data_IF_266555844007
#
_entry.id   IF_266555844007
#
_cell.length_a   1.000
_cell.length_b   1.000
_cell.length_c   1.000
_cell.angle_alpha   90.00
_cell.angle_beta   90.00
_cell.angle_gamma   90.00
#
_symmetry.space_group_name_H-M   'P 1'
#
loop_
_entity.id
_entity.type
_entity.pdbx_description
1 polymer ?
#
# COMPACT_ATOMS: atom_id res chain seq x y z
N UNK A 1 19.67 -19.21 -8.70
CA UNK A 1 17.94 -18.35 -8.55
C UNK A 1 18.66 -16.99 -9.73
N UNK A 2 18.22 -16.72 -10.71
CA UNK A 2 18.18 -16.24 -11.32
C UNK A 2 17.88 -14.86 -11.19
N UNK A 3 18.60 -13.55 -11.18
CA UNK A 3 17.88 -12.00 -10.45
C UNK A 3 17.07 -11.25 -11.45
N UNK A 4 16.09 -10.87 -11.25
CA UNK A 4 14.77 -10.48 -11.87
C UNK A 4 14.89 -9.26 -11.86
N UNK A 5 15.73 -8.66 -12.21
CA UNK A 5 16.28 -7.44 -12.42
C UNK A 5 14.54 -6.47 -12.78
N UNK A 6 14.06 -7.17 -13.30
CA UNK A 6 12.22 -6.16 -13.32
C UNK A 6 12.07 -5.97 -12.25
N UNK A 7 11.73 -7.27 -11.66
CA UNK A 7 10.72 -7.21 -10.24
C UNK A 7 11.78 -6.09 -9.20
N UNK A 8 13.19 -6.10 -9.64
CA UNK A 8 13.96 -5.41 -8.63
C UNK A 8 13.36 -4.03 -8.58
N UNK A 9 13.40 -3.51 -10.16
CA UNK A 9 13.32 -2.19 -10.47
C UNK A 9 12.01 -1.86 -9.89
N UNK A 10 10.37 -2.41 -10.00
CA UNK A 10 9.32 -2.00 -10.28
C UNK A 10 9.26 -2.09 -8.26
N UNK A 11 9.88 -2.66 -7.57
CA UNK A 11 10.04 -2.52 -6.14
C UNK A 11 10.77 -1.46 -5.61
N UNK A 12 11.48 -0.96 -6.78
CA UNK A 12 12.68 0.36 -6.22
C UNK A 12 11.14 1.85 -6.49
N UNK A 13 10.36 1.28 -7.45
CA UNK A 13 9.43 2.61 -8.05
C UNK A 13 8.42 2.65 -7.05
N UNK A 14 7.80 1.33 -6.54
CA UNK A 14 6.83 1.20 -5.57
C UNK A 14 7.77 2.28 -4.11
N UNK A 15 8.91 2.20 -3.71
CA UNK A 15 8.99 2.39 -2.64
C UNK A 15 9.61 3.88 -2.56
N UNK A 16 9.61 4.45 -3.91
CA UNK A 16 9.32 5.53 -4.28
C UNK A 16 8.03 6.43 -4.32
N UNK A 17 7.39 5.78 -5.37
CA UNK A 17 6.21 6.07 -4.72
C UNK A 17 5.41 6.39 -3.34
N UNK A 18 5.90 5.11 -2.50
CA UNK A 18 5.40 5.72 -1.18
C UNK A 18 6.30 6.69 -0.56
N UNK A 19 7.31 6.87 -0.59
CA UNK A 19 8.36 7.81 -0.56
C UNK A 19 7.51 9.17 -0.71
N UNK A 20 6.71 9.62 -2.12
CA UNK A 20 6.07 10.50 -2.32
C UNK A 20 5.17 11.04 -1.64
N UNK A 21 4.37 9.90 -1.55
CA UNK A 21 3.51 10.17 -0.29
C UNK A 21 3.15 10.33 1.42
N UNK A 22 4.33 9.69 2.17
CA UNK A 22 5.38 10.21 2.88
C UNK A 22 5.69 11.53 3.13
N UNK A 23 6.06 12.45 1.97
CA UNK A 23 6.35 13.95 2.21
C UNK A 23 5.27 14.76 2.69
N UNK A 24 4.06 13.77 2.16
CA UNK A 24 2.99 14.56 3.01
C UNK A 24 2.65 14.15 4.72
N UNK A 25 2.95 13.27 4.63
CA UNK A 25 2.97 12.65 6.47
C UNK A 25 3.98 13.29 7.29
N UNK A 26 5.50 13.77 6.42
CA UNK A 26 6.52 14.36 7.48
C UNK A 26 5.67 16.04 7.36
N UNK A 27 5.11 16.72 6.47
CA UNK A 27 5.35 18.34 6.39
C UNK A 27 4.17 18.47 7.19
N UNK A 28 2.55 17.74 6.83
CA UNK A 28 1.75 18.51 7.41
C UNK A 28 1.13 17.46 8.60
N UNK A 29 -0.06 17.93 9.10
CA UNK A 29 -0.62 17.14 10.20
C UNK A 29 -1.12 16.07 9.62
N UNK A 30 -1.64 14.97 10.48
CA UNK A 30 -2.13 13.49 10.29
C UNK A 30 -3.13 13.45 9.16
N UNK A 31 -4.17 14.34 9.67
CA UNK A 31 -5.60 14.85 9.15
C UNK A 31 -5.01 14.73 7.42
N UNK A 32 -4.73 15.28 7.11
CA UNK A 32 -4.06 16.10 5.78
C UNK A 32 -3.71 14.94 4.59
N UNK A 33 -3.12 13.76 5.09
CA UNK A 33 -2.92 12.46 4.16
C UNK A 33 -4.04 11.88 4.08
N UNK A 34 -5.60 12.24 4.80
CA UNK A 34 -7.10 11.51 4.47
C UNK A 34 -7.64 12.33 3.74
N UNK A 35 -7.57 13.98 4.43
CA UNK A 35 -8.95 14.85 3.95
C UNK A 35 -7.50 15.98 3.74
N UNK A 36 -7.89 16.42 2.54
CA UNK A 36 -7.34 17.90 1.97
C UNK A 36 -7.60 19.06 2.74
N UNK A 37 -8.98 19.04 3.49
CA UNK A 37 -9.83 20.37 4.03
C UNK A 37 -9.73 20.10 5.76
N UNK A 38 -8.33 19.47 5.67
CA UNK A 38 -8.31 19.35 7.41
C UNK A 38 -8.38 20.63 8.33
N UNK A 39 -7.92 21.52 7.76
CA UNK A 39 -7.98 23.02 8.17
C UNK A 39 -9.43 23.58 7.44
N UNK A 40 -10.49 23.36 7.52
CA UNK A 40 -11.45 23.82 7.18
C UNK A 40 -11.25 24.34 5.59
N UNK A 41 -10.52 25.32 5.27
CA UNK A 41 -10.10 26.06 4.06
C UNK A 41 -9.42 24.93 3.22
N UNK A 42 -9.89 24.77 1.73
CA UNK A 42 -8.74 24.09 0.93
C UNK A 42 -8.44 25.05 -0.43
N UNK A 43 -7.13 25.55 -0.74
CA UNK A 43 -6.95 26.10 -1.42
C UNK A 43 -7.42 25.16 -3.04
N UNK A 44 -7.02 25.80 -3.99
CA UNK A 44 -7.82 25.02 -5.44
C UNK A 44 -6.31 24.69 -5.77
N UNK A 45 -5.65 24.72 -5.80
CA UNK A 45 -3.72 24.30 -5.85
C UNK A 45 -3.79 22.66 -5.05
N UNK A 46 -3.88 22.79 -4.19
CA UNK A 46 -3.87 21.92 -2.89
C UNK A 46 -5.44 20.46 -2.99
N UNK A 47 -6.45 20.65 -3.64
CA UNK A 47 -7.24 20.48 -3.55
C UNK A 47 -6.86 19.40 -5.71
N UNK A 48 -6.32 20.03 -6.25
CA UNK A 48 -5.82 19.55 -7.53
C UNK A 48 -4.54 18.26 -6.74
N UNK A 49 -3.90 18.99 -5.94
CA UNK A 49 -2.45 18.01 -5.51
C UNK A 49 -3.17 17.12 -5.22
N UNK A 50 -3.60 17.07 -3.87
CA UNK A 50 -4.97 15.72 -3.74
C UNK A 50 -5.14 14.48 -4.64
N UNK A 51 -5.96 15.29 -5.38
CA UNK A 51 -7.12 14.72 -6.69
C UNK A 51 -5.72 13.60 -7.07
N UNK A 52 -4.90 14.58 -7.33
CA UNK A 52 -3.69 13.80 -8.93
C UNK A 52 -3.04 12.69 -7.89
N UNK A 53 -2.14 12.79 -6.81
CA UNK A 53 -2.19 11.84 -5.62
C UNK A 53 -2.84 10.52 -5.57
N UNK A 54 -4.06 11.02 -5.24
CA UNK A 54 -5.12 10.01 -4.73
C UNK A 54 -5.56 9.29 -6.08
N UNK A 55 -5.73 9.74 -7.32
CA UNK A 55 -6.07 8.87 -8.34
C UNK A 55 -5.08 8.07 -8.80
N UNK A 56 -3.64 8.76 -9.18
CA UNK A 56 -2.44 8.19 -9.51
C UNK A 56 -1.54 7.35 -8.11
N UNK A 57 -1.59 7.43 -6.87
CA UNK A 57 -0.63 7.30 -6.44
C UNK A 57 -0.83 6.74 -4.77
N UNK A 58 -2.00 7.40 -3.99
CA UNK A 58 -2.28 7.23 -2.88
C UNK A 58 -2.94 5.86 -2.48
N UNK A 59 -2.73 5.02 -1.93
CA UNK A 59 -2.80 3.30 -1.57
C UNK A 59 -2.56 2.64 -2.61
N UNK A 60 -2.28 2.83 -3.86
CA UNK A 60 -1.96 2.44 -5.32
C UNK A 60 0.02 1.61 -5.07
N UNK A 61 0.63 2.70 -4.69
CA UNK A 61 1.84 2.30 -4.14
C UNK A 61 2.00 0.85 -2.91
N UNK A 62 1.35 1.18 -2.05
CA UNK A 62 1.57 0.42 -0.68
C UNK A 62 1.47 -1.06 -1.15
N UNK A 63 -0.28 -0.94 -1.66
CA UNK A 63 -1.05 -1.99 -2.68
C UNK A 63 0.18 -2.27 -3.29
N UNK A 64 0.74 -2.35 -4.35
CA UNK A 64 2.07 -2.51 -4.97
C UNK A 64 3.41 -3.04 -4.41
N UNK A 65 3.53 -2.49 -3.24
CA UNK A 65 4.66 -2.88 -2.47
C UNK A 65 3.76 -4.59 -1.61
N UNK A 66 3.03 -4.27 -1.47
CA UNK A 66 2.51 -5.61 -0.61
C UNK A 66 2.23 -6.95 -1.86
N UNK A 67 2.03 -6.59 -2.94
CA UNK A 67 1.54 -7.51 -3.92
C UNK A 67 2.85 -8.05 -4.08
N UNK A 68 4.08 -6.73 -4.47
CA UNK A 68 5.73 -7.73 -4.50
C UNK A 68 6.33 -8.37 -3.04
N UNK A 69 5.90 -7.91 -2.26
CA UNK A 69 6.35 -8.75 -0.66
C UNK A 69 5.68 -10.16 -1.06
N UNK A 70 4.60 -10.49 -1.41
CA UNK A 70 3.96 -11.53 -1.68
C UNK A 70 4.48 -12.57 -2.65
N UNK A 71 4.97 -11.84 -3.82
CA UNK A 71 5.90 -12.06 -4.52
C UNK A 71 7.25 -12.71 -3.85
N UNK A 72 7.51 -11.97 -3.39
CA UNK A 72 8.84 -12.26 -2.56
C UNK A 72 8.82 -13.51 -1.48
N UNK A 73 7.42 -13.54 -1.15
CA UNK A 73 7.55 -14.90 -0.02
C UNK A 73 7.56 -16.35 -1.25
N UNK A 74 6.74 -16.41 -2.39
CA UNK A 74 6.69 -17.32 -3.58
C UNK A 74 8.43 -18.14 -3.81
N UNK A 75 9.27 -16.66 -3.54
CA UNK A 75 10.00 -16.93 -4.42
C UNK A 75 11.64 -17.50 -2.94
N UNK A 76 11.34 -17.29 -2.07
CA UNK A 76 11.82 -17.74 -0.65
C UNK A 76 11.65 -19.04 -0.15
N UNK A 77 10.11 -19.68 -0.92
CA UNK A 77 9.68 -20.70 -0.27
C UNK A 77 11.00 -21.91 -0.52
N UNK A 78 11.78 -22.12 -1.57
CA UNK A 78 12.73 -23.11 -1.72
C UNK A 78 14.01 -23.14 -0.73
N UNK A 79 14.07 -21.88 -0.13
CA UNK A 79 14.92 -22.00 1.19
C UNK A 79 14.86 -22.15 2.24
N UNK A 80 13.12 -23.05 2.54
CA UNK A 80 12.92 -23.63 3.51
C UNK A 80 12.19 -21.98 4.85
N UNK A 81 11.70 -23.17 5.63
CA UNK A 81 10.53 -22.60 6.82
C UNK A 81 11.52 -21.95 7.26
N UNK A 82 12.82 -22.32 8.13
CA UNK A 82 13.51 -21.15 9.27
C UNK A 82 14.09 -19.72 8.49
N UNK A 83 14.73 -20.38 7.36
CA UNK A 83 14.91 -19.07 6.51
C UNK A 83 13.59 -17.90 6.45
N UNK A 84 12.66 -18.45 6.22
CA UNK A 84 11.31 -17.34 6.09
C UNK A 84 11.17 -16.59 7.55
N UNK A 85 10.93 -17.62 8.70
CA UNK A 85 10.41 -17.11 9.09
C UNK A 85 11.82 -16.25 10.37
N UNK A 86 12.97 -16.22 10.11
CA UNK A 86 14.29 -15.63 10.56
C UNK A 86 14.16 -14.08 10.00
N UNK A 87 13.62 -14.14 8.97
CA UNK A 87 13.70 -13.01 8.43
C UNK A 87 12.48 -12.18 8.12
N UNK A 88 11.32 -12.81 8.40
CA UNK A 88 10.15 -11.83 8.90
C UNK A 88 9.92 -11.53 10.74
N UNK A 89 10.66 -12.44 11.04
CA UNK A 89 10.73 -12.09 12.36
C UNK A 89 11.79 -10.88 12.70
N UNK A 90 12.76 -11.22 12.29
CA UNK A 90 14.03 -9.97 11.99
C UNK A 90 12.85 -8.66 11.58
N UNK A 91 12.35 -8.53 10.42
CA UNK A 91 12.03 -7.50 9.93
C UNK A 91 10.61 -6.93 10.98
N UNK A 92 9.96 -7.32 11.91
CA UNK A 92 9.11 -7.37 12.70
C UNK A 92 9.83 -6.54 13.67
N UNK A 93 10.76 -7.16 14.39
CA UNK A 93 11.30 -6.52 15.29
C UNK A 93 12.35 -4.98 14.65
N UNK A 94 12.53 -5.12 13.89
CA UNK A 94 13.41 -4.07 12.66
C UNK A 94 11.92 -2.93 13.27
N UNK A 95 10.65 -3.36 12.69
CA UNK A 95 9.03 -2.57 12.39
C UNK A 95 8.57 -1.68 13.66
N UNK A 96 8.76 -3.18 14.36
CA UNK A 96 8.33 -2.77 16.04
C UNK A 96 9.08 -1.40 16.62
N UNK A 97 10.61 -1.50 16.79
CA UNK A 97 11.31 -0.74 16.75
C UNK A 97 11.21 0.66 16.31
N UNK A 98 11.37 0.51 14.91
CA UNK A 98 10.73 1.86 13.58
C UNK A 98 9.60 2.44 14.50
N UNK A 99 8.77 1.88 14.25
CA UNK A 99 7.18 2.27 14.57
C UNK A 99 7.23 3.09 16.38
N UNK A 100 7.69 2.41 17.01
CA UNK A 100 7.82 3.47 18.44
C UNK A 100 8.73 4.44 18.67
N UNK A 101 10.50 4.35 17.85
CA UNK A 101 11.44 5.04 18.39
C UNK A 101 11.62 6.00 17.09
N UNK A 102 11.40 6.01 15.99
CA UNK A 102 11.84 6.68 14.74
C UNK A 102 10.13 7.21 14.22
N UNK A 103 9.14 6.61 13.44
CA UNK A 103 8.14 6.92 12.97
C UNK A 103 6.88 6.05 12.90
N UNK A 104 5.92 7.14 13.39
CA UNK A 104 4.45 6.87 13.15
C UNK A 104 3.80 5.86 12.54
N UNK A 105 3.98 6.17 11.14
CA UNK A 105 4.01 5.71 9.79
C UNK A 105 4.32 4.12 9.45
N UNK A 106 4.81 3.51 10.25
CA UNK A 106 5.25 2.27 10.09
C UNK A 106 5.03 1.47 9.51
N UNK A 107 5.30 0.58 8.42
CA UNK A 107 4.66 -0.57 7.32
C UNK A 107 5.42 -1.92 7.73
N UNK A 108 6.21 -1.93 8.21
CA UNK A 108 7.28 -3.25 7.93
C UNK A 108 6.76 -4.33 9.08
N UNK A 109 6.45 -3.94 10.51
CA UNK A 109 5.50 -4.45 10.96
C UNK A 109 3.84 -5.42 10.64
N UNK A 110 3.15 -4.66 10.36
CA UNK A 110 2.30 -5.00 9.71
C UNK A 110 2.49 -5.89 8.48
N UNK A 111 3.60 -5.55 7.68
CA UNK A 111 4.12 -6.34 6.47
C UNK A 111 4.63 -7.79 7.42
N UNK A 112 5.78 -7.68 8.01
CA UNK A 112 5.93 -9.07 8.66
C UNK A 112 4.93 -9.67 9.19
N UNK A 113 4.14 -8.97 10.34
CA UNK A 113 3.09 -10.35 11.17
C UNK A 113 2.13 -10.98 9.65
N UNK A 114 1.94 -9.99 8.97
CA UNK A 114 0.84 -10.39 7.74
C UNK A 114 1.93 -11.76 6.75
N UNK A 115 3.05 -11.26 6.72
CA UNK A 115 3.86 -12.29 6.50
C UNK A 115 4.36 -13.66 6.91
N UNK A 116 4.24 -13.60 8.36
CA UNK A 116 4.51 -14.99 9.07
C UNK A 116 2.91 -15.94 8.85
N UNK A 117 1.65 -15.10 8.62
CA UNK A 117 0.70 -15.58 8.34
C UNK A 117 0.73 -16.44 7.02
N UNK A 118 0.80 -15.57 5.67
CA UNK A 118 0.83 -15.40 4.48
C UNK A 118 1.67 -16.45 3.95
N UNK A 119 3.22 -16.67 4.29
CA UNK A 119 3.79 -17.44 4.00
C UNK A 119 3.23 -19.03 4.07
N UNK A 120 2.79 -19.47 5.14
CA UNK A 120 2.12 -20.85 5.06
C UNK A 120 0.71 -20.78 4.02
N UNK A 121 0.01 -19.84 4.04
CA UNK A 121 -1.07 -20.16 3.39
C UNK A 121 -0.92 -20.34 1.83
N UNK A 122 0.59 -19.40 1.12
CA UNK A 122 1.68 -19.31 0.32
C UNK A 122 1.55 -21.07 -0.06
N UNK A 123 2.32 -21.09 1.30
CA UNK A 123 2.40 -22.89 0.68
C UNK A 123 2.02 -23.98 0.55
N UNK A 124 1.06 -23.82 1.31
CA UNK A 124 0.15 -24.71 1.63
C UNK A 124 -1.14 -24.57 0.82
N UNK A 125 -1.29 -23.74 -0.22
CA UNK A 125 -1.93 -24.07 -1.39
C UNK A 125 -1.54 -24.91 -2.24
N UNK A 126 -2.28 -25.80 -3.30
CA UNK A 126 -2.08 -26.88 -4.08
C UNK A 126 -2.48 -25.77 -5.40
N UNK A 127 -3.03 -25.27 -5.78
CA UNK A 127 -3.45 -24.86 -7.20
C UNK A 127 -3.29 -22.61 -6.96
N UNK A 128 -2.76 -22.40 -8.30
CA UNK A 128 -2.59 -20.74 -8.66
C UNK A 128 -3.94 -19.87 -8.53
N UNK A 129 -4.86 -20.97 -8.80
CA UNK A 129 -6.05 -20.12 -9.40
C UNK A 129 -6.77 -19.98 -7.65
N UNK A 130 -6.61 -20.57 -6.77
CA UNK A 130 -7.10 -21.12 -5.41
C UNK A 130 -6.65 -20.07 -4.83
N UNK A 131 -5.26 -19.90 -4.64
CA UNK A 131 -4.39 -18.84 -4.29
C UNK A 131 -4.78 -17.59 -4.46
N UNK A 132 -4.83 -16.94 -5.49
CA UNK A 132 -5.74 -15.78 -6.46
C UNK A 132 -6.67 -15.53 -5.82
N UNK A 133 -7.79 -16.36 -6.00
CA UNK A 133 -9.10 -16.27 -5.75
C UNK A 133 -9.27 -15.99 -3.95
N UNK A 134 -8.45 -16.92 -3.43
CA UNK A 134 -8.38 -16.46 -1.56
C UNK A 134 -7.60 -15.18 -1.24
N UNK A 135 -6.73 -14.29 -2.37
CA UNK A 135 -6.24 -13.23 -2.09
C UNK A 135 -7.46 -12.33 -2.30
N UNK A 136 -8.44 -12.83 -3.05
CA UNK A 136 -9.22 -11.70 -3.85
C UNK A 136 -10.59 -11.40 -2.70
N UNK A 137 -10.70 -12.56 -2.05
CA UNK A 137 -11.62 -12.80 -1.13
C UNK A 137 -11.36 -12.20 0.09
N UNK A 138 -10.42 -12.15 0.54
CA UNK A 138 -9.80 -11.88 1.95
C UNK A 138 -9.61 -9.77 1.59
N UNK A 139 -9.39 -10.22 0.55
CA UNK A 139 -9.40 -8.64 -0.13
C UNK A 139 -10.48 -7.51 -0.22
N UNK A 140 -11.74 -8.20 -0.62
CA UNK A 140 -12.96 -7.69 -0.64
C UNK A 140 -13.74 -8.07 0.89
N UNK A 141 -13.17 -8.64 1.50
CA UNK A 141 -13.38 -8.88 3.19
C UNK A 141 -13.11 -7.63 3.65
N UNK A 142 -11.84 -7.37 3.80
CA UNK A 142 -11.42 -6.09 4.38
C UNK A 142 -12.09 -4.66 3.76
N UNK A 143 -12.60 -4.81 2.40
CA UNK A 143 -13.10 -3.61 1.88
C UNK A 143 -14.66 -3.52 2.46
N UNK A 144 -15.13 -5.19 2.66
CA UNK A 144 -16.83 -5.32 3.42
C UNK A 144 -16.34 -4.62 4.87
N UNK A 145 -14.88 -5.06 5.30
CA UNK A 145 -15.34 -4.46 6.92
C UNK A 145 -15.01 -2.78 7.37
N UNK A 146 -14.57 -2.24 6.30
CA UNK A 146 -14.29 -1.04 6.17
C UNK A 146 -15.65 -0.22 5.73
N UNK A 147 -16.38 -0.49 5.17
CA UNK A 147 -17.76 -0.46 4.63
C UNK A 147 -18.62 -0.41 6.22
N UNK A 148 -18.64 -1.44 6.49
CA UNK A 148 -19.62 -2.05 7.82
C UNK A 148 -18.99 -0.54 8.90
N UNK A 149 -17.55 -0.57 9.04
CA UNK A 149 -16.84 0.38 10.17
C UNK A 149 -17.39 1.72 10.00
N UNK A 150 -17.49 2.03 8.72
CA UNK A 150 -18.14 3.38 7.96
C UNK A 150 -19.43 4.00 8.30
N UNK A 151 -20.44 2.87 8.14
CA UNK A 151 -21.83 2.26 8.59
C UNK A 151 -22.27 2.60 10.49
N UNK A 152 -21.06 1.94 11.20
CA UNK A 152 -21.52 1.93 12.71
C UNK A 152 -20.38 3.13 12.76
N UNK A 153 -19.98 3.97 12.27
CA UNK A 153 -19.13 4.77 12.92
C UNK A 153 -20.22 6.59 13.02
N UNK A 154 -19.75 7.13 13.93
CA UNK A 154 -20.91 8.36 14.07
C UNK A 154 -21.32 9.17 13.55
N UNK A 155 -21.68 9.97 13.09
CA UNK A 155 -21.84 11.36 12.08
C UNK A 155 -20.72 12.20 12.34
N UNK A 156 -20.15 12.44 13.59
CA UNK A 156 -18.73 13.04 14.42
C UNK A 156 -18.06 13.25 14.17
N UNK A 157 -17.13 14.05 13.48
CA UNK A 157 -15.85 13.93 13.11
C UNK A 157 -14.97 14.36 13.98
N UNK A 158 -13.78 13.40 14.05
CA UNK A 158 -13.04 12.56 15.18
C UNK A 158 -11.61 13.80 14.46
N UNK A 159 -10.65 13.46 15.72
CA UNK A 159 -9.53 14.20 15.85
C UNK A 159 -8.57 14.26 14.43
N UNK A 160 -8.94 12.41 13.52
CA UNK A 160 -7.72 12.66 12.68
C UNK A 160 -8.78 12.69 11.16
N UNK A 161 -9.43 13.79 11.66
CA UNK A 161 -10.43 14.12 10.71
C UNK A 161 -10.41 15.15 10.00
N UNK A 162 -10.98 16.33 11.22
CA UNK A 162 -10.58 17.31 11.65
C UNK A 162 -10.23 17.45 13.13
N UNK A 163 -8.82 17.77 12.96
CA UNK A 163 -8.48 18.24 14.68
C UNK A 163 -8.82 19.82 15.10
N UNK A 164 -8.51 19.75 16.22
CA UNK A 164 -8.96 21.04 16.52
C UNK A 164 -7.72 21.71 16.97
N UNK A 165 -7.26 23.22 17.56
CA UNK A 165 -6.18 23.86 17.21
C UNK A 165 -5.43 23.25 18.26
N UNK A 166 -5.53 22.65 19.79
CA UNK A 166 -5.37 21.92 20.40
C UNK A 166 -4.22 20.75 20.10
N UNK A 167 -5.33 20.29 19.37
CA UNK A 167 -4.80 18.72 18.94
C UNK A 167 -3.77 18.89 17.99
N UNK A 168 -3.76 20.29 17.10
CA UNK A 168 -2.43 20.20 16.31
C UNK A 168 -1.53 20.77 17.26
N UNK A 169 -1.97 21.82 18.03
CA UNK A 169 -0.31 22.38 19.19
C UNK A 169 0.14 20.60 19.75
N UNK A 170 -0.94 20.17 20.03
CA UNK A 170 -0.08 18.79 20.84
C UNK A 170 0.78 18.11 19.79
N UNK A 171 0.16 17.88 18.25
CA UNK A 171 0.33 16.72 17.19
C UNK A 171 1.80 17.28 17.40
N UNK A 172 2.19 18.84 17.11
CA UNK A 172 3.63 19.49 16.91
C UNK A 172 4.26 19.60 18.10
N UNK A 173 4.01 19.85 19.20
CA UNK A 173 4.93 19.39 20.25
C UNK A 173 5.88 18.23 20.82
N UNK A 174 5.00 17.44 20.29
CA UNK A 174 5.48 15.91 20.81
C UNK A 174 6.47 15.11 19.37
N UNK A 175 6.08 15.58 18.33
CA UNK A 175 6.44 15.56 16.75
C UNK A 175 8.20 16.35 17.03
N UNK A 176 8.09 17.54 17.20
CA UNK A 176 9.78 18.80 16.94
C UNK A 176 9.85 18.20 18.43
N UNK A 177 9.68 17.96 19.62
CA UNK A 177 10.55 18.22 20.94
C UNK A 177 10.80 16.49 21.25
N UNK A 178 10.05 15.44 20.65
CA UNK A 178 10.15 14.23 20.69
C UNK A 178 10.21 13.60 22.75
N UNK A 179 10.87 12.74 22.92
CA UNK A 179 11.54 12.41 24.52
C UNK A 179 10.54 11.25 25.08
N UNK A 180 10.06 11.57 25.93
CA UNK A 180 8.77 10.07 26.43
C UNK A 180 7.43 10.40 25.96
N UNK A 181 6.85 11.65 25.71
CA UNK A 181 5.57 11.60 25.07
C UNK A 181 5.23 11.57 23.72
N UNK A 182 6.85 11.55 22.93
CA UNK A 182 6.56 11.04 21.32
C UNK A 182 6.28 9.57 21.39
N UNK A 183 7.37 8.84 22.00
CA UNK A 183 7.24 7.28 22.02
C UNK A 183 6.01 7.09 22.96
N UNK A 184 5.26 7.47 23.90
CA UNK A 184 3.80 7.47 24.38
C UNK A 184 2.74 7.13 23.54
N UNK A 185 2.72 8.63 22.86
CA UNK A 185 2.01 8.62 21.62
C UNK A 185 2.13 7.51 20.36
N UNK A 186 3.33 7.14 20.02
CA UNK A 186 4.04 6.35 19.18
C UNK A 186 3.37 5.33 19.50
N UNK A 187 3.23 4.68 20.53
CA UNK A 187 3.25 3.21 21.46
C UNK A 187 0.93 3.26 21.52
N UNK A 188 0.83 3.86 21.67
CA UNK A 188 -0.74 4.34 21.55
C UNK A 188 -1.14 4.03 20.07
N UNK A 189 -0.36 4.91 19.43
CA UNK A 189 -0.68 4.63 17.63
C UNK A 189 -0.62 3.31 17.00
N UNK A 190 0.84 2.78 17.61
CA UNK A 190 1.35 1.22 17.49
C UNK A 190 -0.30 -0.15 17.82
N UNK A 191 -0.49 1.15 19.16
CA UNK A 191 -1.91 -0.22 19.27
C UNK A 191 -3.12 0.05 18.43
N UNK A 192 -3.25 1.33 18.09
CA UNK A 192 -4.48 1.08 17.22
C UNK A 192 -4.06 0.60 15.95
N UNK A 193 -3.07 1.13 15.12
CA UNK A 193 -2.46 0.46 14.17
C UNK A 193 -2.49 -0.76 13.76
N UNK A 194 -2.18 -2.02 14.77
CA UNK A 194 -2.56 -3.26 15.40
C UNK A 194 -4.03 -3.87 15.13
N UNK A 195 -5.02 -2.93 16.18
CA UNK A 195 -6.22 -2.63 15.93
C UNK A 195 -6.31 -3.40 14.70
N UNK A 196 -6.41 -2.13 13.72
CA UNK A 196 -6.68 -1.76 12.59
C UNK A 196 -6.20 -2.83 11.69
N UNK A 197 -5.10 -3.79 11.53
CA UNK A 197 -4.64 -4.70 11.09
C UNK A 197 -5.52 -6.24 11.29
N UNK A 198 -5.29 -6.71 12.93
CA UNK A 198 -6.64 -7.10 12.54
C UNK A 198 -8.10 -7.02 12.09
N UNK A 199 -8.87 -6.00 12.13
CA UNK A 199 -10.00 -5.81 12.02
C UNK A 199 -10.51 -5.62 10.46
N UNK A 200 -9.08 -4.63 9.87
CA UNK A 200 -9.47 -3.97 8.81
C UNK A 200 -8.57 -4.27 7.55
N UNK A 201 -7.54 -3.88 7.80
CA UNK A 201 -6.43 -3.50 6.89
C UNK A 201 -5.58 -5.09 6.97
N UNK A 202 -5.36 -5.21 7.42
CA UNK A 202 -4.75 -6.82 7.66
C UNK A 202 -5.40 -7.56 6.78
N UNK A 203 -6.73 -7.74 6.19
CA UNK A 203 -7.02 -8.84 5.19
C UNK A 203 -7.24 -8.42 3.91
N UNK A 204 -7.15 -6.63 3.67
CA UNK A 204 -6.35 -6.40 2.43
C UNK A 204 -4.85 -6.53 1.86
N UNK A 205 -3.84 -6.81 3.12
CA UNK A 205 -2.79 -6.78 3.03
C UNK A 205 -2.38 -7.99 2.76
N UNK A 206 -3.03 -9.21 3.20
CA UNK A 206 -3.13 -10.85 3.24
C UNK A 206 -3.33 -11.00 1.59
N UNK A 207 -4.82 -10.33 1.42
CA UNK A 207 -4.99 -10.20 0.12
C UNK A 207 -4.50 -10.16 -0.93
N UNK A 208 -3.42 -9.17 -1.04
CA UNK A 208 -2.33 -8.72 -1.85
C UNK A 208 -1.51 -9.86 -2.16
N UNK A 209 -1.11 -10.08 -1.03
CA UNK A 209 0.34 -10.67 -0.76
C UNK A 209 0.09 -12.12 -1.41
N UNK A 210 -0.80 -12.92 -1.25
CA UNK A 210 -1.66 -13.77 -2.08
C UNK A 210 -1.87 -13.78 -3.53
N UNK A 211 -2.59 -12.66 -3.92
CA UNK A 211 -2.36 -12.45 -5.66
C UNK A 211 -1.03 -12.31 -5.81
N UNK A 212 -0.29 -11.29 -5.30
CA UNK A 212 1.16 -11.29 -5.60
C UNK A 212 1.76 -12.54 -5.62
N UNK A 213 1.64 -13.13 -4.93
CA UNK A 213 2.70 -14.87 -4.68
C UNK A 213 2.11 -15.61 -5.94
N UNK A 214 0.63 -15.79 -6.31
CA UNK A 214 -0.45 -16.25 -7.34
C UNK A 214 0.37 -16.17 -8.69
N UNK A 215 0.54 -14.62 -8.53
CA UNK A 215 1.30 -14.18 -9.93
C UNK A 215 2.83 -14.51 -10.54
N UNK A 216 3.49 -14.77 -9.18
CA UNK A 216 4.29 -14.91 -9.44
C UNK A 216 5.20 -16.76 -9.51
N UNK A 217 3.76 -17.59 -8.91
CA UNK A 217 3.81 -18.83 -9.24
C UNK A 217 3.22 -19.19 -10.73
N UNK A 218 2.25 -18.26 -11.10
CA UNK A 218 1.91 -18.63 -12.51
C UNK A 218 2.83 -18.10 -13.74
N UNK A 219 3.84 -17.57 -13.19
CA UNK A 219 5.12 -16.76 -14.07
C UNK A 219 4.50 -15.26 -14.88
N UNK A 220 3.14 -14.68 -14.17
CA UNK A 220 3.31 -13.60 -15.01
C UNK A 220 4.65 -12.70 -14.38
N UNK A 221 4.62 -12.76 -13.04
CA UNK A 221 5.47 -12.03 -12.52
C UNK A 221 7.16 -12.29 -13.14
N UNK A 222 6.98 -13.23 -13.61
CA UNK A 222 8.26 -13.87 -14.29
C UNK A 222 8.57 -13.37 -15.91
N UNK A 223 8.11 -12.63 -16.40
CA UNK A 223 7.69 -11.86 -17.49
C UNK A 223 7.46 -13.48 -18.80
N UNK A 224 6.81 -14.29 -18.86
CA UNK A 224 6.90 -15.67 -19.17
C UNK A 224 5.54 -15.16 -20.21
N UNK A 225 4.97 -13.87 -20.18
CA UNK A 225 3.86 -13.65 -21.43
C UNK A 225 4.34 -12.59 -22.13
N UNK A 226 3.38 -12.60 -23.01
CA UNK A 226 3.79 -11.83 -24.33
C UNK A 226 4.15 -10.44 -23.92
N UNK A 227 4.85 -9.56 -24.45
CA UNK A 227 4.44 -8.06 -24.26
C UNK A 227 3.26 -7.29 -24.75
N UNK A 228 2.39 -7.86 -25.72
CA UNK A 228 1.17 -7.28 -25.79
C UNK A 228 0.28 -7.87 -24.72
N UNK A 229 0.25 -8.61 -24.24
CA UNK A 229 -0.24 -9.28 -22.67
C UNK A 229 -0.44 -7.92 -21.68
N UNK A 230 1.10 -8.00 -21.60
CA UNK A 230 1.24 -7.03 -20.61
C UNK A 230 1.09 -5.56 -21.05
N UNK A 231 0.97 -4.59 -21.81
CA UNK A 231 0.66 -3.65 -22.31
C UNK A 231 -1.14 -3.17 -22.03
N UNK A 232 -1.54 -4.42 -22.98
CA UNK A 232 -3.19 -4.31 -23.19
C UNK A 232 -3.51 -4.44 -21.44
N UNK A 233 -3.16 -5.60 -20.77
CA UNK A 233 -3.89 -5.80 -19.55
C UNK A 233 -3.42 -4.74 -18.36
N UNK A 234 -2.36 -3.84 -18.71
CA UNK A 234 -1.80 -3.25 -18.19
C UNK A 234 -2.75 -1.66 -18.49
N UNK A 235 -2.94 -1.23 -19.79
CA UNK A 235 -4.19 -0.16 -20.10
C UNK A 235 -5.63 0.05 -19.31
N UNK A 236 -6.04 -1.48 -19.62
CA UNK A 236 -7.13 -1.97 -19.35
C UNK A 236 -7.61 -2.15 -18.33
N UNK A 237 -6.77 -2.50 -16.88
CA UNK A 237 -6.77 -2.78 -15.67
C UNK A 237 -6.53 -1.05 -14.84
N UNK A 238 -6.10 -0.48 -15.84
CA UNK A 238 -5.27 1.36 -14.98
C UNK A 238 -6.94 2.03 -15.24
N UNK A 239 -7.42 2.29 -16.29
CA UNK A 239 -8.91 2.59 -16.64
C UNK A 239 -9.96 2.27 -16.20
N UNK A 240 -9.90 0.84 -15.66
CA UNK A 240 -10.77 0.71 -14.92
C UNK A 240 -10.35 1.13 -13.70
N UNK A 241 -9.55 1.14 -12.97
CA UNK A 241 -9.12 1.71 -11.49
C UNK A 241 -9.38 3.52 -10.97
N UNK A 242 -9.52 3.33 -12.84
CA UNK A 242 -9.61 5.32 -12.86
C UNK A 242 -11.10 5.44 -12.90
N UNK A 243 -11.70 4.57 -13.35
CA UNK A 243 -13.31 4.67 -13.70
C UNK A 243 -13.77 4.51 -12.45
N UNK A 244 -12.99 3.62 -11.63
CA UNK A 244 -13.66 3.51 -10.03
C UNK A 244 -13.71 4.65 -8.84
N UNK A 245 -12.02 5.18 -9.43
CA UNK A 245 -11.55 5.74 -8.46
C UNK A 245 -12.42 7.35 -8.69
N UNK A 246 -12.31 7.99 -10.20
CA UNK A 246 -12.97 8.94 -10.50
C UNK A 246 -14.03 9.67 -10.50
N UNK A 247 -15.05 8.84 -10.19
CA UNK A 247 -16.10 8.93 -9.79
C UNK A 247 -16.37 9.38 -8.18
N UNK A 248 -15.33 8.53 -7.65
CA UNK A 248 -15.12 9.22 -5.71
C UNK A 248 -14.81 10.21 -5.65
N UNK A 249 -13.52 10.78 -6.12
CA UNK A 249 -12.70 11.72 -6.15
C UNK A 249 -13.92 13.27 -6.67
N UNK A 250 -14.85 13.50 -7.76
CA UNK A 250 -15.76 14.41 -8.19
C UNK A 250 -16.63 14.48 -6.78
N UNK A 251 -16.70 13.21 -6.43
CA UNK A 251 -18.13 13.48 -5.54
C UNK A 251 -17.46 13.92 -4.16
N UNK A 252 -16.25 13.53 -3.38
CA UNK A 252 -15.65 14.11 -2.08
C UNK A 252 -14.94 15.43 -2.51
N UNK A 253 -15.31 16.06 -3.88
CA UNK A 253 -15.18 17.95 -4.26
C UNK A 253 -16.71 18.24 -3.83
N UNK A 254 -17.61 17.70 -4.48
CA UNK A 254 -18.89 18.18 -4.29
C UNK A 254 -19.31 17.98 -3.30
N UNK A 255 -19.08 16.95 -2.09
CA UNK A 255 -19.21 17.04 -0.09
C UNK A 255 -18.61 17.78 0.48
N UNK A 256 -18.01 18.64 0.03
CA UNK A 256 -16.72 19.36 0.26
C UNK A 256 -15.90 18.71 1.14
N UNK A 257 -15.47 17.39 1.46
CA UNK A 257 -14.89 16.35 2.46
C UNK A 257 -15.48 16.31 3.34
N UNK A 258 -17.10 16.73 3.85
CA UNK A 258 -17.57 16.30 4.79
C UNK A 258 -17.56 14.77 5.28
N UNK A 259 -17.21 14.31 6.70
CA UNK A 259 -16.57 13.29 7.35
C UNK A 259 -17.68 12.09 6.91
N UNK A 260 -19.14 12.34 7.62
CA UNK A 260 -20.46 11.23 7.21
C UNK A 260 -20.01 10.66 5.80
N UNK A 261 -19.43 11.08 4.41
CA UNK A 261 -19.67 10.56 3.58
C UNK A 261 -18.37 9.94 3.18
N UNK A 262 -17.05 11.23 3.39
CA UNK A 262 -15.56 10.95 2.84
C UNK A 262 -15.01 10.54 3.85
N UNK A 263 -14.80 10.12 5.09
CA UNK A 263 -14.18 9.45 5.75
C UNK A 263 -14.53 7.80 5.55
N UNK A 264 -15.20 7.76 4.96
CA UNK A 264 -15.27 5.80 4.71
C UNK A 264 -16.20 5.58 3.60
N UNK A 265 -16.87 5.65 3.34
CA UNK A 265 -17.98 5.55 2.23
C UNK A 265 -16.81 5.59 0.82
N UNK A 266 -16.80 6.81 0.94
CA UNK A 266 -15.98 7.34 -0.40
C UNK A 266 -14.50 6.72 -0.66
N UNK A 267 -13.75 6.48 0.59
CA UNK A 267 -12.75 5.72 0.68
C UNK A 267 -12.67 4.44 -0.03
N UNK A 268 -13.91 3.49 0.01
CA UNK A 268 -14.08 2.14 -0.51
C UNK A 268 -13.93 1.94 -2.14
N UNK A 269 -14.20 3.03 -2.85
CA UNK A 269 -14.13 2.89 -4.26
C UNK A 269 -12.07 3.24 -4.76
N UNK A 270 -11.50 4.01 -3.89
CA UNK A 270 -10.09 4.13 -3.97
C UNK A 270 -9.90 2.80 -3.71
N UNK A 271 -9.87 2.13 -2.24
CA UNK A 271 -9.34 0.77 -1.97
C UNK A 271 -9.94 0.08 -3.08
N UNK A 272 -11.00 -0.35 -3.64
CA UNK A 272 -11.63 -1.31 -4.89
C UNK A 272 -10.43 -0.64 -6.56
N UNK A 273 -10.37 -0.11 -7.04
CA UNK A 273 -9.81 0.62 -7.63
C UNK A 273 -8.04 0.17 -7.56
N UNK A 274 -7.59 0.29 -5.98
CA UNK A 274 -6.10 0.28 -6.15
C UNK A 274 -5.41 -1.29 -6.25
N UNK A 275 -5.90 -2.41 -6.10
CA UNK A 275 -5.37 -3.32 -6.97
C UNK A 275 -5.51 -3.34 -8.13
N UNK A 276 -6.78 -3.28 -9.07
CA UNK A 276 -6.70 -2.78 -10.52
C UNK A 276 -5.62 -1.68 -11.07
N UNK A 277 -4.94 -0.57 -10.63
CA UNK A 277 -4.45 0.27 -10.74
C UNK A 277 -2.79 -0.48 -10.96
N UNK A 278 -2.64 -0.99 -9.70
CA UNK A 278 -1.48 -1.63 -9.26
C UNK A 278 -0.69 -3.04 -10.25
N UNK A 279 -1.68 -3.73 -10.35
CA UNK A 279 -1.87 -5.02 -11.25
C UNK A 279 -1.31 -3.89 -12.45
N UNK A 280 -2.06 -2.95 -13.13
CA UNK A 280 -2.27 -2.27 -14.46
C UNK A 280 -0.43 -1.83 -14.05
N UNK A 281 -0.04 -0.80 -13.46
CA UNK A 281 1.03 -0.37 -13.04
C UNK A 281 2.21 -1.47 -12.98
N UNK A 282 2.54 -2.55 -12.60
CA UNK A 282 2.84 -3.67 -13.02
C UNK A 282 3.04 -4.17 -14.08
N UNK A 283 1.63 -4.38 -14.74
CA UNK A 283 2.20 -4.97 -16.22
C UNK A 283 2.36 -3.99 -17.27
N UNK A 284 2.32 -2.85 -17.16
CA UNK A 284 3.34 -1.38 -17.98
C UNK A 284 4.57 -2.18 -18.16
N UNK A 285 4.99 -1.79 -16.40
CA UNK A 285 6.92 -1.75 -16.07
C UNK A 285 6.80 -3.36 -16.87
N UNK A 286 6.31 -4.73 -17.11
CA UNK A 286 6.93 -5.40 -17.77
C UNK A 286 7.00 -5.15 -19.34
N UNK A 287 5.64 -4.75 -19.98
CA UNK A 287 5.36 -4.68 -21.06
C UNK A 287 6.42 -3.49 -21.90
N UNK A 288 6.78 -2.54 -20.64
CA UNK A 288 7.83 -1.59 -21.69
C UNK A 288 8.98 -1.92 -21.06
N UNK A 289 9.32 -2.98 -19.99
CA UNK A 289 10.89 -3.27 -19.87
C UNK A 289 12.01 -3.48 -20.93
N UNK A 290 11.81 -4.12 -22.17
CA UNK A 290 12.64 -3.42 -23.36
C UNK A 290 13.29 -1.79 -23.67
N UNK A 291 12.10 -1.28 -23.17
CA UNK A 291 12.50 0.39 -23.53
C UNK A 291 13.19 0.86 -22.28
N UNK A 292 12.48 0.42 -20.65
CA UNK A 292 12.82 1.00 -19.89
C UNK A 292 14.36 -0.04 -19.61
N UNK A 293 14.87 -0.94 -19.81
CA UNK A 293 16.26 -1.22 -19.55
C UNK A 293 17.11 -0.57 -20.42
N UNK A 294 16.92 0.00 -21.49
CA UNK A 294 18.02 1.30 -22.32
C UNK A 294 18.21 2.50 -21.42
N UNK A 295 16.93 2.99 -20.71
CA UNK A 295 17.51 4.49 -20.44
C UNK A 295 17.84 4.18 -19.19
N UNK A 296 18.43 5.72 -19.08
CA UNK A 296 19.70 6.22 -18.21
C UNK A 296 19.72 5.52 -16.47
N UNK A 297 18.43 5.42 -16.28
CA UNK A 297 17.66 5.30 -14.63
C UNK A 297 18.02 3.81 -14.48
N UNK A 298 17.93 3.00 -15.31
CA UNK A 298 18.35 1.51 -15.02
C UNK A 298 19.75 0.96 -15.25
N UNK A 299 20.57 1.98 -16.48
CA UNK A 299 22.02 1.59 -16.22
C UNK A 299 22.91 1.71 -15.08
N UNK A 300 22.28 2.57 -14.07
CA UNK A 300 22.95 2.76 -13.01
C UNK A 300 22.48 1.82 -11.66
N UNK A 301 21.59 1.07 -12.29
CA UNK A 301 21.25 -0.25 -11.58
C UNK A 301 22.32 -1.59 -11.66
N UNK A 302 23.01 -2.19 -10.96
CA UNK A 302 24.70 -2.94 -11.02
C UNK A 302 24.33 -3.66 -12.12
N UNK A 303 24.83 -3.57 -13.27
CA UNK A 303 24.84 -4.45 -14.35
C UNK A 303 25.39 -5.84 -14.15
N UNK A 304 24.67 -6.71 -13.61
CA UNK A 304 24.94 -8.25 -13.29
C UNK A 304 24.56 -8.72 -14.22
N UNK A 305 24.88 -8.75 -15.49
CA UNK A 305 24.46 -9.64 -16.75
C UNK A 305 25.78 -9.51 -17.43
N UNK A 306 26.71 -10.42 -17.21
CA UNK A 306 28.06 -11.39 -17.52
C UNK A 306 28.39 -12.19 -17.07
N UNK A 307 27.33 -13.17 -16.96
CA UNK A 307 28.13 -14.63 -16.70
C UNK A 307 27.08 -15.35 -17.58
N UNK A 308 27.76 -16.27 -18.89
CA UNK A 308 27.54 -17.18 -19.67
C UNK A 308 27.37 -18.35 -18.71
#
# INVERSE_FOLDING_TARGET
MERNVTLDFVRGVAILGILLLNISAFGLPKAAYLNPAWSGNISASDAWTWAILDLLAQVKFLTLFALLFGAGLQLLLPRGKRWIQSRLTLLALLGFIHGLFFWDGDILLAYALVGLVGWRMVRDAQDVKSLFNTGVVLYVIGVAVLLLLGLISGNTPNRSWLPDAANLQYEQYWKLKGGFEAVSNRADMLSDNLLALGAQYGWQLAGMMLMGAALMRSGWLKGQFSLRHYRRTGVLLIAAGMAVNLPSIIAQWHLGWDYRWCAFLLQAPRELGAPLQTIGYAALAWGFWPQLCQSRLVGRLPASGAWR
#
